data_IF_109952792410
#
_entry.id   IF_109952792410
#
_cell.length_a   1.000
_cell.length_b   1.000
_cell.length_c   1.000
_cell.angle_alpha   90.00
_cell.angle_beta   90.00
_cell.angle_gamma   90.00
#
_symmetry.space_group_name_H-M   'P 1'
#
loop_
_entity.id
_entity.type
_entity.pdbx_description
1 polymer ?
#
# COMPACT_ATOMS: atom_id res chain seq x y z
N UNK A 1 42.08 -8.52 5.49
CA UNK A 1 41.51 -7.38 4.90
C UNK A 1 40.17 -7.96 4.46
N UNK A 2 39.12 -7.43 5.23
CA UNK A 2 37.57 -8.03 4.95
C UNK A 2 37.41 -7.46 4.04
N UNK A 3 36.58 -8.31 2.87
CA UNK A 3 35.98 -8.37 1.58
C UNK A 3 35.05 -6.78 1.51
N UNK A 4 34.63 -6.71 2.48
CA UNK A 4 33.93 -4.48 2.39
C UNK A 4 34.44 -4.26 2.76
N UNK A 5 35.78 -4.14 3.06
CA UNK A 5 37.36 -3.15 2.66
C UNK A 5 37.79 -2.71 1.27
N UNK A 6 37.01 -3.88 0.34
CA UNK A 6 37.41 -3.75 -1.34
C UNK A 6 36.43 -2.91 -2.11
N UNK A 7 35.08 -3.09 -1.45
CA UNK A 7 34.20 -2.78 -2.38
C UNK A 7 33.99 -1.02 -2.28
N UNK A 8 34.09 -0.54 -0.77
CA UNK A 8 34.01 0.95 -0.50
C UNK A 8 35.63 1.56 -0.95
N UNK A 9 36.17 1.18 -1.91
CA UNK A 9 37.85 1.99 -2.16
C UNK A 9 37.58 2.52 -3.39
N UNK A 10 36.98 3.93 -3.23
CA UNK A 10 36.82 4.44 -5.33
C UNK A 10 38.25 4.55 -5.92
N UNK A 11 38.31 3.98 -7.07
CA UNK A 11 39.57 4.25 -8.05
C UNK A 11 39.53 3.16 -8.73
N UNK A 12 38.70 2.44 -9.12
CA UNK A 12 39.20 0.91 -9.92
C UNK A 12 38.45 1.42 -11.00
N UNK A 13 38.49 0.70 -12.41
CA UNK A 13 38.39 0.79 -13.67
C UNK A 13 36.54 1.05 -14.22
N UNK A 14 36.09 1.08 -15.15
CA UNK A 14 34.80 0.92 -15.09
C UNK A 14 34.26 -0.87 -14.96
N UNK A 15 35.05 -1.19 -15.56
CA UNK A 15 35.11 -3.39 -14.95
C UNK A 15 35.44 -3.76 -13.53
N UNK A 16 36.03 -3.12 -13.06
CA UNK A 16 35.95 -2.94 -11.90
C UNK A 16 34.90 -2.38 -10.86
N UNK A 17 33.72 -1.21 -11.45
CA UNK A 17 32.94 -0.55 -10.86
C UNK A 17 31.58 -1.38 -10.98
N UNK A 18 31.09 -1.64 -12.65
CA UNK A 18 30.30 -2.80 -12.60
C UNK A 18 30.22 -4.09 -11.71
N UNK A 19 31.35 -4.74 -11.58
CA UNK A 19 31.43 -5.73 -10.56
C UNK A 19 31.36 -5.57 -8.85
N UNK A 20 31.46 -4.44 -8.42
CA UNK A 20 31.20 -4.21 -7.11
C UNK A 20 29.46 -4.02 -7.29
N UNK A 21 28.89 -3.08 -8.04
CA UNK A 21 27.65 -2.64 -8.36
C UNK A 21 26.86 -4.22 -8.18
N UNK A 22 27.71 -5.11 -9.16
CA UNK A 22 27.06 -6.58 -8.93
C UNK A 22 27.24 -7.61 -7.61
N UNK A 23 28.00 -7.21 -7.17
CA UNK A 23 28.12 -8.02 -6.20
C UNK A 23 27.57 -7.46 -4.60
N UNK A 24 27.08 -6.06 -4.86
CA UNK A 24 26.10 -5.09 -3.89
C UNK A 24 24.54 -5.84 -4.37
N UNK A 25 24.13 -5.73 -5.87
CA UNK A 25 22.86 -6.27 -6.06
C UNK A 25 23.00 -8.10 -5.68
N UNK A 26 23.45 -8.94 -5.46
CA UNK A 26 23.68 -10.12 -5.49
C UNK A 26 23.65 -10.29 -3.94
N UNK A 27 24.36 -9.38 -2.78
CA UNK A 27 23.58 -9.21 -1.56
C UNK A 27 23.00 -8.84 -1.33
N UNK A 28 21.91 -7.39 -1.87
CA UNK A 28 20.52 -7.35 -1.31
C UNK A 28 20.08 -8.08 -1.83
N UNK A 29 19.63 -8.97 -2.85
CA UNK A 29 18.77 -9.85 -3.20
C UNK A 29 19.16 -11.18 -2.18
N UNK A 30 20.45 -11.74 -1.70
CA UNK A 30 20.60 -12.35 -0.69
C UNK A 30 19.97 -12.08 0.58
N UNK A 31 19.84 -10.89 0.99
CA UNK A 31 19.58 -10.04 2.70
C UNK A 31 17.87 -10.50 2.20
N UNK A 32 17.35 -10.01 1.04
CA UNK A 32 15.78 -9.81 0.96
C UNK A 32 15.30 -11.34 1.19
N UNK A 33 16.03 -12.45 0.44
CA UNK A 33 15.72 -13.51 0.14
C UNK A 33 15.54 -14.24 1.78
N UNK A 34 16.64 -14.13 2.24
CA UNK A 34 16.56 -14.48 3.73
C UNK A 34 15.12 -13.78 5.20
N UNK A 35 14.88 -12.18 4.62
CA UNK A 35 13.94 -11.72 4.85
C UNK A 35 12.74 -12.21 4.55
N UNK A 36 12.69 -12.82 3.50
CA UNK A 36 11.42 -13.41 3.17
C UNK A 36 11.30 -14.52 3.61
N UNK A 37 12.18 -15.10 4.31
CA UNK A 37 12.13 -16.66 5.05
C UNK A 37 11.65 -16.14 6.90
N UNK A 38 11.37 -15.12 6.79
CA UNK A 38 11.64 -14.72 8.15
C UNK A 38 12.94 -14.60 9.26
N UNK A 39 14.19 -14.92 8.44
CA UNK A 39 15.39 -15.04 8.75
C UNK A 39 15.89 -13.52 9.06
N UNK A 40 15.42 -12.50 9.43
CA UNK A 40 15.92 -11.30 10.02
C UNK A 40 17.22 -11.11 10.06
N UNK A 41 17.44 -11.82 11.55
CA UNK A 41 18.61 -11.45 11.90
C UNK A 41 20.09 -11.74 10.91
N UNK A 42 19.80 -12.72 9.98
CA UNK A 42 20.35 -12.96 8.84
C UNK A 42 20.51 -11.72 8.06
N UNK A 43 18.97 -11.49 7.76
CA UNK A 43 18.97 -9.91 6.41
C UNK A 43 19.59 -8.65 7.10
N UNK A 44 19.60 -8.62 8.58
CA UNK A 44 20.17 -7.33 9.00
C UNK A 44 21.58 -7.31 8.79
N UNK A 45 22.15 -8.44 9.04
CA UNK A 45 23.84 -8.94 9.40
C UNK A 45 24.01 -8.56 7.57
N UNK A 46 23.68 -8.74 6.92
CA UNK A 46 24.07 -8.27 5.46
C UNK A 46 23.72 -6.94 5.15
N UNK A 47 22.92 -6.64 5.62
CA UNK A 47 22.42 -4.74 5.31
C UNK A 47 23.12 -4.08 5.61
N UNK A 48 23.52 -4.70 7.03
CA UNK A 48 23.92 -3.35 8.01
C UNK A 48 25.38 -3.04 7.36
N UNK A 49 26.18 -3.72 6.90
CA UNK A 49 27.67 -2.89 6.61
C UNK A 49 27.34 -2.43 5.03
N UNK A 50 26.60 -2.85 4.14
CA UNK A 50 25.87 -1.94 2.83
C UNK A 50 25.25 -0.84 3.71
N UNK A 51 24.50 -0.72 4.37
CA UNK A 51 23.76 0.69 4.91
C UNK A 51 25.14 1.48 5.36
N UNK A 52 26.22 0.81 5.66
CA UNK A 52 26.64 1.59 6.78
C UNK A 52 28.06 2.23 5.28
N UNK A 53 27.93 1.80 4.54
CA UNK A 53 28.55 2.14 2.89
C UNK A 53 28.12 2.91 1.97
N UNK A 54 26.50 3.20 2.37
CA UNK A 54 26.21 4.28 1.81
C UNK A 54 25.09 3.63 0.59
N UNK A 55 24.66 2.51 0.89
CA UNK A 55 23.93 2.06 -0.37
C UNK A 55 22.49 2.12 0.12
N UNK A 56 21.65 2.84 -0.66
CA UNK A 56 19.94 3.14 -0.04
C UNK A 56 19.64 2.47 0.26
N UNK A 57 19.36 1.37 -0.92
CA UNK A 57 18.13 0.08 -0.75
C UNK A 57 18.50 -0.44 0.53
N UNK A 58 19.84 -1.04 1.16
CA UNK A 58 20.25 -1.32 2.40
C UNK A 58 19.84 -0.16 3.45
N UNK A 59 20.05 0.98 3.60
CA UNK A 59 19.50 1.80 4.40
C UNK A 59 18.34 2.27 4.70
N UNK A 60 17.49 1.81 3.82
CA UNK A 60 15.56 1.56 4.10
C UNK A 60 15.45 0.31 4.33
N UNK A 61 16.21 -0.85 3.70
CA UNK A 61 15.67 -2.20 4.55
C UNK A 61 16.28 -2.13 6.22
N UNK A 62 17.66 -1.59 6.47
CA UNK A 62 17.87 -1.40 7.59
C UNK A 62 17.07 -0.67 8.87
N UNK A 63 16.35 0.32 7.95
CA UNK A 63 15.70 1.33 8.94
C UNK A 63 14.28 0.57 9.12
N UNK A 64 13.43 -0.18 8.09
CA UNK A 64 12.74 -1.01 8.33
C UNK A 64 12.46 -2.11 9.52
N UNK A 65 13.60 -2.66 9.13
CA UNK A 65 14.12 -3.85 10.48
C UNK A 65 14.23 -2.56 12.04
N UNK A 66 14.39 -1.85 11.88
CA UNK A 66 14.81 -1.03 13.23
C UNK A 66 13.19 -0.56 13.75
N UNK A 67 12.26 -0.01 12.87
CA UNK A 67 10.84 0.62 12.75
C UNK A 67 10.18 -0.72 13.39
N UNK A 68 10.17 -2.21 13.08
CA UNK A 68 9.44 -2.85 13.18
C UNK A 68 9.75 -4.06 14.16
N UNK A 69 11.59 -3.96 14.58
CA UNK A 69 11.65 -4.55 15.40
C UNK A 69 12.22 -5.99 14.95
N UNK A 70 12.40 -6.20 13.69
CA UNK A 70 12.60 -7.43 12.90
C UNK A 70 14.37 -7.66 12.42
N UNK A 71 14.41 -8.76 13.33
CA UNK A 71 16.07 -9.12 13.41
C UNK A 71 17.11 -8.35 14.53
N UNK A 72 16.37 -6.94 15.09
CA UNK A 72 17.03 -5.83 16.13
C UNK A 72 15.71 -5.39 16.94
N UNK A 73 16.46 -4.51 17.90
CA UNK A 73 15.87 -4.19 19.10
C UNK A 73 14.79 -2.88 18.23
N UNK A 74 13.40 -2.93 18.43
CA UNK A 74 12.75 -1.77 18.29
C UNK A 74 13.06 -0.51 18.68
N UNK A 75 13.74 0.81 17.37
CA UNK A 75 13.68 1.71 17.88
C UNK A 75 13.74 2.49 16.24
N UNK A 76 12.91 3.25 16.56
CA UNK A 76 12.01 4.47 15.55
C UNK A 76 13.44 5.57 16.05
N UNK A 77 13.93 6.18 16.36
CA UNK A 77 15.08 7.05 16.27
C UNK A 77 15.70 6.17 15.17
N UNK A 78 16.76 5.30 15.51
CA UNK A 78 17.29 4.23 14.69
C UNK A 78 16.80 4.00 13.01
N UNK A 79 15.16 3.95 13.07
CA UNK A 79 14.95 4.06 11.77
C UNK A 79 14.51 5.43 11.31
N UNK A 80 14.19 6.68 11.56
CA UNK A 80 14.57 7.38 10.87
C UNK A 80 15.39 8.18 10.15
N UNK A 81 16.61 7.51 10.91
CA UNK A 81 17.70 8.36 11.02
C UNK A 81 18.23 7.56 9.17
N UNK A 82 18.24 6.13 9.72
CA UNK A 82 18.69 5.57 8.49
C UNK A 82 17.53 5.78 7.12
N UNK A 83 16.11 5.88 7.12
CA UNK A 83 15.23 6.57 6.26
C UNK A 83 16.03 8.35 6.09
N UNK A 84 15.89 8.86 6.69
CA UNK A 84 16.76 9.96 5.92
C UNK A 84 17.92 9.95 5.04
N UNK A 85 18.86 9.07 5.74
CA UNK A 85 20.28 8.81 4.46
C UNK A 85 19.56 8.27 3.41
N UNK A 86 18.53 7.33 3.18
CA UNK A 86 18.21 6.69 1.88
C UNK A 86 17.20 7.36 1.06
N UNK A 87 16.67 8.55 1.70
CA UNK A 87 15.58 9.66 1.28
C UNK A 87 16.60 10.49 0.83
N UNK A 88 17.59 11.18 1.76
CA UNK A 88 18.19 11.80 0.66
C UNK A 88 19.14 11.50 -0.28
N UNK A 89 19.46 10.17 -0.45
CA UNK A 89 19.82 9.21 -1.41
C UNK A 89 18.97 9.03 -2.41
N UNK A 90 17.67 9.75 -2.77
CA UNK A 90 17.21 9.51 -3.79
C UNK A 90 16.11 7.81 -3.72
N UNK A 91 16.28 7.60 -2.35
CA UNK A 91 15.87 5.83 -2.18
C UNK A 91 14.13 6.23 -1.90
N UNK A 92 13.18 5.78 -2.77
CA UNK A 92 11.69 5.70 -2.76
C UNK A 92 11.02 5.31 -1.77
N UNK A 93 11.69 3.40 -1.28
CA UNK A 93 11.23 3.31 0.02
C UNK A 93 11.66 3.81 0.89
N UNK A 94 12.94 4.65 1.19
CA UNK A 94 13.10 5.60 2.23
C UNK A 94 12.51 6.70 2.39
N UNK A 95 12.27 7.38 0.87
CA UNK A 95 11.42 8.45 1.22
C UNK A 95 10.33 8.42 1.45
N UNK A 96 9.13 7.32 1.38
CA UNK A 96 7.79 6.94 1.58
C UNK A 96 7.76 6.63 3.40
N UNK A 97 8.93 5.62 3.91
CA UNK A 97 8.78 5.21 5.30
C UNK A 97 9.33 6.38 6.18
N UNK A 98 10.50 7.34 5.38
CA UNK A 98 10.32 8.80 6.36
C UNK A 98 9.16 9.76 5.89
N UNK A 99 8.39 9.80 5.28
CA UNK A 99 7.03 10.66 4.99
C UNK A 99 6.23 9.71 6.00
N UNK A 100 6.15 8.67 6.29
CA UNK A 100 4.99 8.18 6.95
C UNK A 100 5.35 8.07 8.51
N UNK A 101 6.23 8.83 8.56
CA UNK A 101 6.98 8.87 10.32
C UNK A 101 6.76 10.59 10.64
N UNK A 102 7.26 10.98 9.61
CA UNK A 102 6.92 12.86 9.59
C UNK A 102 5.40 12.84 9.93
N UNK A 103 4.53 12.40 9.06
CA UNK A 103 2.93 12.81 8.90
C UNK A 103 2.47 12.27 10.35
N UNK A 104 3.00 11.01 11.20
CA UNK A 104 2.60 10.96 12.41
C UNK A 104 3.35 11.62 13.47
N UNK A 105 4.53 11.83 13.09
CA UNK A 105 5.08 12.85 14.71
C UNK A 105 6.00 11.44 15.19
N UNK A 106 6.38 10.43 14.49
CA UNK A 106 7.34 9.73 15.99
C UNK A 106 8.62 9.22 15.14
N UNK A 107 9.33 8.73 15.92
CA UNK A 107 10.93 8.79 16.21
C UNK A 107 11.53 9.59 16.25
N UNK A 108 11.22 10.58 16.75
CA UNK A 108 12.01 11.78 16.78
C UNK A 108 11.76 12.87 15.10
N UNK A 109 10.83 12.50 14.68
CA UNK A 109 10.35 13.35 13.32
C UNK A 109 9.55 14.17 13.81
N UNK A 110 9.82 15.46 13.77
CA UNK A 110 8.21 16.78 14.44
C UNK A 110 7.21 15.91 12.75
N UNK A 111 6.00 16.37 13.76
CA UNK A 111 4.75 15.84 12.83
C UNK A 111 4.48 17.05 11.85
N UNK A 112 4.63 16.91 10.49
CA UNK A 112 5.36 17.95 9.77
C UNK A 112 4.38 17.17 8.60
N UNK A 113 3.18 17.17 7.96
CA UNK A 113 2.18 17.38 7.03
C UNK A 113 2.91 17.67 5.33
N UNK A 114 3.53 18.79 5.69
CA UNK A 114 4.07 19.32 4.10
C UNK A 114 5.40 18.72 4.31
N UNK A 115 6.48 18.46 4.95
CA UNK A 115 7.88 18.05 5.08
C UNK A 115 6.96 16.09 4.30
N UNK A 116 5.71 15.53 4.66
CA UNK A 116 5.29 14.14 4.57
C UNK A 116 5.02 14.13 3.22
N UNK A 117 4.45 15.77 2.60
CA UNK A 117 3.93 15.41 1.40
C UNK A 117 4.59 15.52 0.19
N UNK A 118 5.93 16.26 0.35
CA UNK A 118 7.21 16.65 -0.26
C UNK A 118 7.78 15.53 -0.41
N UNK A 119 8.09 14.21 0.66
CA UNK A 119 8.53 12.87 0.78
C UNK A 119 7.82 11.88 0.04
N UNK A 120 6.74 11.90 0.24
CA UNK A 120 5.70 11.41 -0.85
C UNK A 120 5.91 11.79 -2.16
N UNK A 121 5.85 12.61 -2.88
CA UNK A 121 5.66 13.18 -3.93
C UNK A 121 6.87 12.81 -4.45
N UNK A 122 8.21 12.60 -4.02
CA UNK A 122 9.35 12.50 -4.64
C UNK A 122 9.33 10.67 -4.57
N UNK A 123 9.00 10.44 -3.51
CA UNK A 123 8.75 8.62 -3.15
C UNK A 123 7.75 8.19 -4.69
N UNK A 124 7.03 9.18 -4.78
CA UNK A 124 5.89 8.51 -5.92
C UNK A 124 6.52 9.08 -7.63
N UNK A 125 7.03 9.89 -8.16
CA UNK A 125 7.74 10.33 -8.74
C UNK A 125 8.59 9.07 -8.72
N UNK A 126 8.98 8.52 -7.96
CA UNK A 126 10.17 7.50 -7.94
C UNK A 126 9.21 6.13 -8.20
N UNK A 127 8.17 6.12 -8.34
CA UNK A 127 7.21 4.68 -8.98
C UNK A 127 6.90 4.21 -7.92
N UNK A 128 6.81 4.80 -6.51
CA UNK A 128 6.63 4.05 -5.39
C UNK A 128 5.18 3.82 -5.26
N UNK A 129 4.59 2.85 -5.40
CA UNK A 129 2.97 2.75 -5.34
C UNK A 129 1.87 3.34 -4.06
N UNK A 130 2.48 2.58 -3.01
CA UNK A 130 2.33 3.39 -1.53
C UNK A 130 2.31 4.68 -1.45
N UNK A 131 3.29 5.30 -1.78
CA UNK A 131 3.32 6.46 -2.06
C UNK A 131 2.18 7.54 -3.07
N UNK A 132 2.45 6.78 -4.13
CA UNK A 132 1.35 7.60 -5.07
C UNK A 132 -0.27 7.26 -4.23
N UNK A 133 -0.54 5.99 -3.56
CA UNK A 133 -1.81 5.91 -3.19
C UNK A 133 -1.71 6.98 -1.88
N UNK A 134 -0.76 7.30 -0.85
CA UNK A 134 -0.64 8.26 0.15
C UNK A 134 -1.07 9.68 -0.56
N UNK A 135 0.45 10.10 -1.83
CA UNK A 135 0.01 11.74 -2.45
C UNK A 135 -1.38 11.62 -3.34
N UNK A 136 -2.00 10.83 -3.67
CA UNK A 136 -3.65 11.04 -3.87
C UNK A 136 -4.69 11.55 -2.85
N UNK A 137 -4.53 10.32 -2.03
CA UNK A 137 -5.19 10.97 -0.61
C UNK A 137 -5.21 12.55 -0.06
N UNK A 138 -3.52 12.80 0.22
CA UNK A 138 -3.27 13.50 0.61
C UNK A 138 -3.65 15.12 0.03
N UNK A 139 -3.63 14.60 -1.50
CA UNK A 139 -4.12 15.77 -2.79
C UNK A 139 -5.62 15.74 -2.70
N UNK A 140 -6.52 15.00 -1.86
CA UNK A 140 -7.63 14.96 -2.16
C UNK A 140 -8.52 15.72 -0.84
N UNK A 141 -7.51 15.50 0.39
CA UNK A 141 -7.84 15.77 1.63
C UNK A 141 -7.55 17.45 1.91
N UNK A 142 -6.46 17.48 1.20
CA UNK A 142 -5.82 19.23 1.17
C UNK A 142 -4.78 19.05 2.57
N UNK A 143 -4.16 17.44 2.95
CA UNK A 143 -3.06 17.43 3.73
C UNK A 143 -2.00 17.97 3.78
N UNK A 144 -1.01 19.02 4.36
CA UNK A 144 0.22 19.51 4.02
C UNK A 144 -0.03 20.27 3.12
N UNK A 145 -1.13 20.09 1.95
CA UNK A 145 -1.13 20.81 0.63
C UNK A 145 -2.22 21.39 0.38
N UNK A 146 -2.86 22.50 -0.20
CA UNK A 146 -4.05 22.74 -1.04
C UNK A 146 -4.62 22.36 -1.94
N UNK A 147 -5.95 21.42 -1.64
CA UNK A 147 -6.63 20.21 -1.94
C UNK A 147 -6.50 20.03 -4.11
N UNK A 148 -6.34 18.98 -4.68
CA UNK A 148 -6.54 19.27 -5.81
C UNK A 148 -6.65 17.92 -6.38
N UNK A 149 -8.45 17.62 -6.62
CA UNK A 149 -8.94 16.38 -6.97
C UNK A 149 -8.26 16.14 -8.71
N UNK A 150 -8.05 16.74 -8.92
CA UNK A 150 -7.57 16.88 -10.46
C UNK A 150 -5.83 15.88 -10.39
N UNK A 151 -5.59 16.57 -9.75
CA UNK A 151 -3.69 16.11 -9.37
C UNK A 151 -3.97 14.61 -8.84
N UNK A 152 -4.91 14.66 -7.60
CA UNK A 152 -5.50 13.51 -6.76
C UNK A 152 -5.76 12.21 -7.83
N UNK A 153 -6.26 12.31 -8.60
CA UNK A 153 -7.21 11.31 -9.52
C UNK A 153 -6.02 11.17 -10.78
N UNK A 154 -4.73 11.85 -10.98
CA UNK A 154 -3.53 11.45 -11.41
C UNK A 154 -2.61 10.17 -10.81
N UNK A 155 -2.40 10.57 -9.62
CA UNK A 155 -1.75 9.80 -8.63
C UNK A 155 -2.64 8.87 -8.72
N UNK A 156 -3.54 8.82 -8.22
CA UNK A 156 -5.04 7.31 -7.74
C UNK A 156 -4.86 6.61 -8.92
N UNK A 157 -4.61 7.04 -10.46
CA UNK A 157 -4.48 6.25 -11.60
C UNK A 157 -3.05 6.08 -11.89
N UNK A 158 -2.11 6.00 -11.59
CA UNK A 158 -0.79 5.45 -10.85
C UNK A 158 -0.32 4.64 -10.18
N UNK A 159 -1.17 4.62 -9.43
CA UNK A 159 -1.45 3.95 -8.15
C UNK A 159 -2.21 3.09 -8.57
N UNK A 160 -3.44 2.62 -9.23
CA UNK A 160 -4.20 1.79 -9.61
C UNK A 160 -3.70 0.64 -10.75
N UNK A 161 -3.11 1.60 -11.59
CA UNK A 161 -2.02 0.68 -12.58
C UNK A 161 -0.84 -0.20 -12.06
N UNK A 162 -0.97 -0.44 -10.57
CA UNK A 162 0.14 -1.08 -9.84
C UNK A 162 -1.08 -1.83 -8.70
N UNK A 163 -2.02 -1.88 -9.28
CA UNK A 163 -3.12 -3.09 -8.61
C UNK A 163 -3.37 -2.40 -6.90
N UNK A 164 -3.37 -1.33 -6.56
CA UNK A 164 -3.50 -0.54 -5.43
C UNK A 164 -5.00 -0.53 -5.18
N UNK A 165 -5.67 -1.34 -4.81
CA UNK A 165 -6.98 -1.40 -4.53
C UNK A 165 -7.89 -0.03 -3.88
N UNK A 166 -6.90 0.19 -2.35
CA UNK A 166 -7.49 1.99 -2.20
C UNK A 166 -7.33 2.91 -3.06
N UNK A 167 -6.43 3.27 -3.94
CA UNK A 167 -6.81 4.05 -4.77
C UNK A 167 -7.59 3.70 -6.19
N UNK A 168 -8.06 2.26 -6.13
CA UNK A 168 -9.34 2.15 -7.34
C UNK A 168 -10.68 2.82 -6.48
N UNK A 169 -10.46 2.38 -4.91
CA UNK A 169 -11.61 3.18 -4.33
C UNK A 169 -11.72 4.13 -4.30
N UNK A 170 -10.69 5.03 -4.69
CA UNK A 170 -10.86 6.94 -4.16
C UNK A 170 -10.95 7.03 -5.58
N UNK A 171 -10.76 6.78 -6.48
CA UNK A 171 -11.16 6.92 -8.25
C UNK A 171 -12.28 6.47 -8.52
N UNK A 172 -13.36 5.87 -8.11
CA UNK A 172 -14.32 5.29 -7.79
C UNK A 172 -15.45 6.82 -6.90
N UNK A 173 -14.79 7.23 -5.61
CA UNK A 173 -15.10 8.27 -5.19
C UNK A 173 -14.94 9.62 -6.13
N UNK A 174 -13.91 10.15 -6.54
CA UNK A 174 -14.07 11.14 -6.88
C UNK A 174 -15.06 11.29 -8.40
N UNK A 175 -15.02 9.85 -9.20
CA UNK A 175 -16.24 10.04 -10.60
C UNK A 175 -17.35 10.23 -9.77
N UNK A 176 -18.08 9.53 -8.50
CA UNK A 176 -19.02 9.32 -8.47
C UNK A 176 -19.53 10.89 -7.70
N UNK A 177 -18.76 11.45 -6.51
CA UNK A 177 -18.90 13.02 -6.36
C UNK A 177 -18.35 14.02 -7.23
N UNK A 178 -17.82 13.51 -8.29
CA UNK A 178 -17.79 14.94 -9.35
C UNK A 178 -16.67 15.94 -8.36
N UNK A 179 -15.82 15.35 -8.27
CA UNK A 179 -14.27 15.93 -7.49
C UNK A 179 -13.43 16.20 -8.70
N UNK A 180 -13.31 17.26 -9.25
CA UNK A 180 -12.71 17.56 -10.28
C UNK A 180 -12.69 17.07 -11.68
N UNK A 181 -13.93 16.78 -11.55
CA UNK A 181 -14.70 16.48 -13.35
C UNK A 181 -15.96 16.20 -12.87
N UNK A 182 -16.78 16.08 -14.46
CA UNK A 182 -17.85 15.76 -14.31
C UNK A 182 -18.29 14.75 -13.60
N UNK A 183 -19.98 14.10 -13.12
CA UNK A 183 -20.28 13.20 -12.58
C UNK A 183 -19.85 11.90 -13.17
N UNK A 184 -19.70 11.10 -13.04
CA UNK A 184 -19.75 9.64 -13.61
C UNK A 184 -20.04 8.59 -12.91
N UNK A 185 -21.36 7.81 -12.29
CA UNK A 185 -21.64 6.74 -11.64
C UNK A 185 -20.69 5.36 -12.75
N UNK A 186 -20.99 5.50 -13.79
CA UNK A 186 -20.62 4.38 -14.46
C UNK A 186 -18.96 3.66 -14.45
N UNK A 187 -18.41 4.99 -14.35
CA UNK A 187 -16.48 4.90 -14.10
C UNK A 187 -16.80 4.58 -12.31
N UNK A 188 -17.33 5.13 -11.64
CA UNK A 188 -17.29 5.07 -9.80
C UNK A 188 -17.72 3.50 -10.35
N UNK A 189 -18.87 2.64 -10.76
CA UNK A 189 -19.27 1.89 -10.51
C UNK A 189 -17.90 0.77 -11.08
N UNK A 190 -17.33 0.82 -11.78
CA UNK A 190 -16.34 0.14 -12.33
C UNK A 190 -15.24 0.17 -11.62
N UNK A 191 -14.35 1.30 -11.24
CA UNK A 191 -13.92 1.48 -9.91
C UNK A 191 -13.65 0.36 -8.77
N UNK A 192 -14.80 0.60 -8.43
CA UNK A 192 -15.43 -0.23 -6.79
C UNK A 192 -15.75 -1.18 -7.46
N UNK A 193 -15.68 -2.09 -8.44
CA UNK A 193 -16.01 -3.49 -8.81
C UNK A 193 -13.84 -3.77 -8.68
N UNK A 194 -13.63 -3.39 -9.56
CA UNK A 194 -12.10 -3.69 -9.39
C UNK A 194 -11.15 -3.74 -8.08
N UNK A 195 -11.57 -2.72 -7.38
CA UNK A 195 -11.45 -2.58 -6.02
C UNK A 195 -11.81 -3.46 -5.00
N UNK A 196 -13.20 -4.34 -4.89
CA UNK A 196 -14.04 -4.71 -4.18
C UNK A 196 -13.68 -6.26 -4.50
N UNK A 197 -13.17 -6.79 -5.88
CA UNK A 197 -12.88 -8.24 -6.48
C UNK A 197 -11.02 -8.11 -5.47
N UNK A 198 -10.37 -7.41 -5.50
CA UNK A 198 -9.22 -7.53 -4.53
C UNK A 198 -9.29 -7.28 -3.27
N UNK A 199 -10.75 -7.99 -2.46
CA UNK A 199 -11.15 -7.58 -1.21
C UNK A 199 -10.84 -6.37 -0.36
N UNK A 200 -10.94 -5.28 -1.11
CA UNK A 200 -11.51 -4.42 -0.37
C UNK A 200 -12.63 -3.90 0.18
N UNK A 201 -12.96 -3.68 1.71
CA UNK A 201 -14.03 -3.66 2.03
C UNK A 201 -14.49 -2.38 1.78
N UNK A 202 -14.15 -1.24 1.69
CA UNK A 202 -15.10 -0.21 1.33
C UNK A 202 -15.02 -0.02 0.17
N UNK A 203 -14.35 -0.35 -0.84
CA UNK A 203 -14.95 -0.46 -2.36
C UNK A 203 -16.52 -1.30 -2.28
N UNK A 204 -15.82 -2.85 -1.74
CA UNK A 204 -17.10 -3.79 -1.39
C UNK A 204 -18.33 -3.01 -1.23
N UNK A 205 -18.41 -2.08 0.27
CA UNK A 205 -19.34 -1.40 0.23
C UNK A 205 -20.27 -0.45 -0.03
N UNK A 206 -19.11 0.22 -1.22
CA UNK A 206 -19.81 1.21 -2.23
C UNK A 206 -20.18 0.94 -3.65
N UNK A 207 -19.45 -0.66 -3.99
CA UNK A 207 -20.61 -1.50 -5.29
C UNK A 207 -21.82 -1.86 -4.57
N UNK A 208 -21.88 -2.44 -3.31
CA UNK A 208 -23.30 -2.92 -2.85
C UNK A 208 -23.96 -1.75 -3.19
N UNK A 209 -23.51 -0.67 -2.16
CA UNK A 209 -24.74 0.51 -2.08
C UNK A 209 -25.12 0.78 -3.79
N UNK A 210 -24.02 1.16 -4.91
CA UNK A 210 -24.19 1.19 -6.23
C UNK A 210 -25.43 0.24 -6.93
N UNK A 211 -25.08 -1.19 -6.37
CA UNK A 211 -26.23 -2.32 -7.08
C UNK A 211 -27.66 -2.20 -6.39
N UNK A 212 -27.98 -1.79 -4.94
CA UNK A 212 -28.67 -1.59 -4.40
C UNK A 212 -29.61 -0.12 -4.93
N UNK A 213 -28.99 1.01 -5.16
CA UNK A 213 -30.02 2.11 -6.04
C UNK A 213 -29.52 1.97 -7.48
N UNK A 214 -28.60 1.15 -8.21
CA UNK A 214 -28.93 1.00 -9.53
C UNK A 214 -27.83 2.14 -9.99
N UNK A 215 -26.84 2.94 -9.41
CA UNK A 215 -26.33 4.42 -9.40
C UNK A 215 -25.15 3.25 -10.31
N UNK A 216 -25.12 3.67 -11.85
CA UNK A 216 -23.99 3.42 -12.60
C UNK A 216 -23.84 1.68 -13.19
N UNK A 217 -24.50 1.31 -12.54
CA UNK A 217 -25.08 -0.20 -12.72
C UNK A 217 -25.97 -0.75 -12.44
N UNK A 218 -26.64 -1.73 -13.61
CA UNK A 218 -27.90 -2.27 -12.97
C UNK A 218 -28.10 -2.75 -11.58
N UNK A 219 -29.61 -2.30 -11.69
CA UNK A 219 -29.71 -2.97 -9.71
C UNK A 219 -29.95 -4.19 -9.19
N UNK A 220 -29.47 -4.81 -8.60
CA UNK A 220 -29.09 -6.06 -8.23
C UNK A 220 -28.99 -6.30 -6.85
N UNK A 221 -29.94 -6.25 -5.84
CA UNK A 221 -30.25 -6.53 -4.53
C UNK A 221 -30.02 -7.81 -3.98
N UNK A 222 -29.77 -8.69 -4.84
CA UNK A 222 -28.77 -10.21 -4.39
C UNK A 222 -27.66 -9.84 -4.41
N UNK A 223 -26.70 -9.26 -5.72
CA UNK A 223 -25.63 -8.68 -5.69
C UNK A 223 -25.06 -8.22 -4.56
N UNK A 224 -25.90 -7.03 -4.15
CA UNK A 224 -25.12 -5.88 -3.30
C UNK A 224 -25.29 -6.78 -2.12
N UNK A 225 -26.23 -7.16 -1.43
CA UNK A 225 -26.24 -8.38 -0.57
C UNK A 225 -24.97 -8.91 0.00
N UNK A 226 -24.24 -9.68 -1.47
CA UNK A 226 -23.52 -10.14 -1.24
C UNK A 226 -22.29 -9.45 -0.84
N UNK A 227 -21.69 -8.41 -1.57
CA UNK A 227 -20.87 -7.71 -1.44
C UNK A 227 -20.84 -6.60 0.00
N UNK A 228 -21.95 -6.31 0.26
CA UNK A 228 -22.07 -5.80 1.83
C UNK A 228 -21.72 -7.01 2.46
N UNK A 229 -22.25 -8.02 3.01
CA UNK A 229 -21.79 -8.98 3.73
C UNK A 229 -19.86 -8.99 4.00
N UNK A 230 -19.59 -8.88 2.77
CA UNK A 230 -17.73 -8.91 2.41
C UNK A 230 -17.39 -7.83 3.24
N UNK A 231 -17.70 -6.69 2.98
CA UNK A 231 -17.37 -5.68 3.45
C UNK A 231 -17.48 -5.25 4.76
N UNK A 232 -18.89 -5.66 5.83
CA UNK A 232 -18.95 -5.88 7.12
C UNK A 232 -17.86 -7.15 7.39
N UNK A 233 -18.09 -8.09 6.68
CA UNK A 233 -16.66 -9.66 7.46
C UNK A 233 -15.49 -8.79 7.29
N UNK A 234 -15.25 -7.48 6.43
CA UNK A 234 -14.06 -7.38 6.30
C UNK A 234 -13.71 -5.89 7.13
N UNK A 235 -14.68 -5.56 7.94
CA UNK A 235 -14.54 -4.51 8.93
C UNK A 235 -15.13 -2.82 8.18
N UNK A 236 -15.78 -2.87 7.11
CA UNK A 236 -15.99 -1.40 6.60
C UNK A 236 -17.58 -0.53 7.42
N UNK A 237 -17.20 0.27 8.02
CA UNK A 237 -18.17 0.42 8.74
C UNK A 237 -19.06 1.22 7.63
N UNK A 238 -19.12 1.28 6.58
CA UNK A 238 -19.92 1.96 5.02
C UNK A 238 -20.93 0.61 5.18
N UNK A 239 -20.73 -0.73 5.51
CA UNK A 239 -21.73 -1.75 4.95
C UNK A 239 -23.02 -1.34 5.91
N UNK A 240 -22.67 -1.23 6.77
CA UNK A 240 -23.97 -1.28 7.85
C UNK A 240 -25.15 0.02 7.07
N UNK A 241 -24.74 0.88 6.35
CA UNK A 241 -25.46 2.14 6.22
C UNK A 241 -26.52 1.43 5.24
N UNK A 242 -26.57 0.35 4.45
CA UNK A 242 -26.72 -0.34 3.06
C UNK A 242 -27.45 -1.70 4.00
N UNK A 243 -27.19 -2.14 4.68
CA UNK A 243 -27.22 -3.93 5.09
C UNK A 243 -28.86 -3.64 5.05
N UNK A 244 -29.16 -2.66 6.49
CA UNK A 244 -30.78 -3.13 6.67
C UNK A 244 -31.48 -2.74 5.72
N UNK A 245 -31.42 -1.52 4.66
CA UNK A 245 -32.47 -1.72 3.59
C UNK A 245 -32.13 -2.94 2.69
N UNK A 246 -31.31 -3.33 2.09
CA UNK A 246 -31.09 -4.45 1.04
C UNK A 246 -31.55 -5.75 1.40
N UNK A 247 -31.40 -5.79 2.77
CA UNK A 247 -32.43 -7.37 3.54
C UNK A 247 -33.88 -6.93 3.89
N UNK A 248 -34.14 -5.67 3.29
CA UNK A 248 -35.47 -5.64 3.97
C UNK A 248 -36.37 -5.58 2.14
N UNK A 249 -35.45 -5.32 1.37
CA UNK A 249 -36.21 -5.61 0.20
C UNK A 249 -35.99 -7.33 -0.68
N UNK A 250 -35.39 -7.93 0.34
CA UNK A 250 -35.34 -9.31 0.13
C UNK A 250 -36.22 -10.21 0.69
N UNK A 251 -36.50 -11.45 0.03
CA UNK A 251 -37.34 -13.03 1.29
C UNK A 251 -35.78 -13.25 1.60
N UNK A 252 -36.57 -14.08 3.12
CA UNK A 252 -35.55 -15.02 3.98
C UNK A 252 -34.70 -15.97 2.70
N UNK A 253 -35.22 -16.61 1.57
CA UNK A 253 -34.37 -17.44 0.92
C UNK A 253 -33.44 -16.63 0.28
N UNK A 254 -33.49 -15.41 -0.03
CA UNK A 254 -32.89 -14.50 -0.83
C UNK A 254 -31.82 -14.43 -0.34
N UNK A 255 -31.76 -14.18 0.96
CA UNK A 255 -30.77 -13.67 1.76
C UNK A 255 -30.33 -14.67 2.38
N UNK A 256 -30.45 -16.09 2.44
CA UNK A 256 -30.47 -17.08 3.31
C UNK A 256 -28.51 -17.58 1.79
N UNK A 257 -29.37 -17.71 0.77
CA UNK A 257 -28.56 -18.14 -0.23
C UNK A 257 -27.71 -16.45 -1.01
N UNK A 258 -27.66 -15.42 -0.81
CA UNK A 258 -26.75 -14.15 -0.99
C UNK A 258 -25.79 -14.39 0.00
N UNK A 259 -25.83 -14.60 1.64
CA UNK A 259 -24.99 -14.66 2.57
C UNK A 259 -23.84 -15.96 2.09
N UNK A 260 -24.78 -17.22 1.94
CA UNK A 260 -24.05 -18.74 1.18
C UNK A 260 -23.18 -17.93 0.44
N UNK A 261 -23.57 -17.57 -0.81
CA UNK A 261 -22.49 -16.92 -1.76
C UNK A 261 -21.32 -16.13 -1.07
N UNK A 262 -21.45 -14.92 -0.23
CA UNK A 262 -20.65 -14.22 0.15
C UNK A 262 -19.50 -15.08 1.31
N UNK A 263 -19.81 -16.23 1.92
CA UNK A 263 -19.09 -16.88 2.71
C UNK A 263 -18.10 -18.10 2.12
N UNK A 264 -18.66 -18.32 0.63
CA UNK A 264 -17.66 -19.80 -0.20
C UNK A 264 -16.60 -19.06 -0.94
N UNK A 265 -17.09 -17.65 -1.17
CA UNK A 265 -15.59 -17.12 -1.97
C UNK A 265 -14.14 -16.34 -1.22
N UNK A 266 -14.86 -16.00 0.28
CA UNK A 266 -14.08 -16.00 1.13
C UNK A 266 -12.70 -17.42 1.49
N UNK A 267 -14.17 -18.48 1.53
CA UNK A 267 -12.78 -19.63 1.93
C UNK A 267 -11.75 -20.39 0.53
N UNK A 268 -12.30 -19.73 -0.67
CA UNK A 268 -11.08 -20.32 -1.81
C UNK A 268 -9.98 -19.02 -1.96
N UNK A 269 -10.02 -17.82 -1.25
CA UNK A 269 -8.47 -17.24 -1.11
C UNK A 269 -7.64 -17.27 -0.42
N UNK A 270 -8.16 -18.67 1.32
CA UNK A 270 -7.02 -18.67 2.09
C UNK A 270 -6.51 -20.07 1.06
N UNK A 271 -5.45 -19.85 0.93
CA UNK A 271 -4.04 -20.40 0.49
C UNK A 271 -4.19 -22.38 1.04
N UNK A 272 -4.48 -23.06 1.22
CA UNK A 272 -4.38 -24.53 1.84
C UNK A 272 -2.92 -24.54 2.08
N UNK A 273 -3.23 -24.49 3.64
CA UNK A 273 -1.97 -24.69 4.48
C UNK A 273 -1.75 -26.20 4.10
N UNK A 274 -0.33 -26.31 3.46
CA UNK A 274 0.09 -27.77 3.69
C UNK A 274 0.03 -28.66 4.79
N UNK A 275 0.55 -27.87 6.05
CA UNK A 275 1.20 -28.35 7.31
C UNK A 275 -0.57 -29.25 8.21
N UNK A 276 -1.69 -28.79 7.73
CA UNK A 276 -2.53 -29.44 8.08
C UNK A 276 -3.23 -30.75 7.97
N UNK A 277 -2.70 -31.56 6.81
CA UNK A 277 -2.25 -33.04 6.28
C UNK A 277 -1.25 -33.67 7.10
N UNK A 278 -1.23 -33.83 8.20
CA UNK A 278 0.46 -35.03 8.70
C UNK A 278 -0.12 -35.43 10.16
#
# INVERSE_FOLDING_TARGET
>A
MSWFGRIFRGGGSETDQEQEDGDIEALLASAAKAAGRGDYEMAVAMWRPLAEGGVPRAQSNLGACYADGLGVERDLYEAVDWFRRAAEAGDALGQRNLAALCFKGEGGAAQDDVAAFELYRLAAEGGDAAAQDMLSWMLLEGQGVEADPVESRRWALAAAEQEVATSMTRLGLIAHDALGMERDPEEAARWWYEAARRGEPDAQAMLGGALHLGSGVERDDRAALVWLTRADDGGSPLAATFLDAVRGALSGEEIAAAEAVARQQQGAEEPSDPEREG
#
